data_IF_556775294519
#
_entry.id   IF_556775294519
#
_cell.length_a   1.000
_cell.length_b   1.000
_cell.length_c   1.000
_cell.angle_alpha   90.00
_cell.angle_beta   90.00
_cell.angle_gamma   90.00
#
_symmetry.space_group_name_H-M   'P 1'
#
loop_
_entity.id
_entity.type
_entity.pdbx_description
1 polymer ?
#
# COMPACT_ATOMS: atom_id res chain seq x y z
N UNK A 1 -69.99 -35.81 15.93
CA UNK A 1 -69.84 -34.32 16.29
C UNK A 1 -68.11 -33.49 15.54
N UNK A 2 -68.55 -32.52 15.86
CA UNK A 2 -67.45 -31.88 14.64
C UNK A 2 -66.25 -31.61 15.48
N UNK A 3 -64.75 -31.28 15.11
CA UNK A 3 -63.73 -30.59 14.41
C UNK A 3 -63.08 -30.69 13.44
N UNK A 4 -62.78 -30.32 12.25
CA UNK A 4 -61.83 -29.50 12.00
C UNK A 4 -60.31 -29.45 12.64
N UNK A 5 -59.43 -28.79 11.62
CA UNK A 5 -58.47 -28.38 10.69
C UNK A 5 -57.59 -28.74 10.14
N UNK A 6 -57.12 -28.48 8.81
CA UNK A 6 -55.79 -28.85 8.53
C UNK A 6 -54.84 -27.83 8.68
N UNK A 7 -53.92 -28.13 8.86
CA UNK A 7 -52.59 -27.98 9.25
C UNK A 7 -51.03 -28.16 8.23
N UNK A 8 -51.08 -27.84 7.19
CA UNK A 8 -49.24 -28.60 6.37
C UNK A 8 -48.10 -27.26 7.58
N UNK A 9 -47.56 -28.43 7.79
CA UNK A 9 -46.39 -27.51 8.75
C UNK A 9 -45.43 -26.33 7.12
N UNK A 10 -45.74 -25.37 8.01
CA UNK A 10 -45.49 -23.98 7.29
C UNK A 10 -43.81 -24.24 7.23
N UNK A 11 -42.68 -24.40 6.08
CA UNK A 11 -41.60 -24.00 5.91
C UNK A 11 -40.91 -22.82 6.53
N UNK A 12 -40.63 -22.90 7.79
CA UNK A 12 -39.96 -21.69 8.22
C UNK A 12 -38.47 -21.59 7.31
N UNK A 13 -38.78 -20.30 6.22
CA UNK A 13 -37.60 -19.90 5.70
C UNK A 13 -36.83 -19.40 7.07
N UNK A 14 -35.55 -19.67 6.14
CA UNK A 14 -33.87 -19.53 6.85
C UNK A 14 -34.29 -17.25 7.40
N UNK A 15 -33.46 -17.60 8.50
CA UNK A 15 -32.68 -16.42 9.05
C UNK A 15 -31.60 -16.47 8.76
N UNK A 16 -30.77 -16.05 7.33
CA UNK A 16 -29.27 -16.16 7.56
C UNK A 16 -29.02 -14.67 7.20
N UNK A 17 -29.91 -13.63 7.55
CA UNK A 17 -29.38 -12.58 7.15
C UNK A 17 -28.57 -12.01 8.56
N UNK A 18 -27.65 -12.42 9.57
CA UNK A 18 -27.26 -11.31 10.69
C UNK A 18 -25.74 -11.57 10.51
N UNK A 19 -24.55 -11.38 9.10
CA UNK A 19 -23.34 -11.19 9.40
C UNK A 19 -23.20 -10.12 8.30
N UNK A 20 -23.89 -9.10 8.02
CA UNK A 20 -23.45 -8.29 6.87
C UNK A 20 -22.52 -7.35 7.81
N UNK A 21 -21.48 -6.75 7.59
CA UNK A 21 -20.22 -5.64 8.38
C UNK A 21 -21.04 -4.40 8.08
N UNK A 22 -20.98 -3.75 9.39
CA UNK A 22 -21.27 -2.49 9.69
C UNK A 22 -20.38 -1.82 9.87
N UNK A 23 -19.22 -0.77 9.17
CA UNK A 23 -18.30 0.37 9.57
C UNK A 23 -18.57 1.08 10.87
N UNK A 24 -17.73 1.26 11.76
CA UNK A 24 -18.11 2.44 12.69
C UNK A 24 -18.15 3.73 12.41
N UNK A 25 -18.77 4.73 13.15
CA UNK A 25 -19.13 6.25 12.79
C UNK A 25 -17.98 6.61 12.85
N UNK A 26 -16.79 5.73 13.51
CA UNK A 26 -15.44 6.74 13.53
C UNK A 26 -14.41 5.39 13.47
N UNK A 27 -13.54 5.32 12.39
CA UNK A 27 -12.57 4.46 11.66
C UNK A 27 -11.32 4.41 13.05
N UNK A 28 -11.00 2.95 13.58
CA UNK A 28 -9.58 2.87 14.56
C UNK A 28 -9.15 2.11 13.91
N UNK A 29 -7.86 1.94 13.60
CA UNK A 29 -6.65 1.24 13.20
C UNK A 29 -6.07 0.37 14.70
N UNK A 30 -7.07 -1.30 14.56
CA UNK A 30 -7.75 -2.14 15.55
C UNK A 30 -6.93 -3.08 15.00
N UNK A 31 -6.61 -3.30 13.51
CA UNK A 31 -5.78 -4.47 13.09
C UNK A 31 -5.34 -4.20 12.34
N UNK A 32 -3.89 -5.31 12.21
CA UNK A 32 -3.04 -5.46 10.83
C UNK A 32 -3.80 -5.62 9.43
N UNK A 33 -3.84 -4.18 8.55
CA UNK A 33 -4.28 -4.55 7.32
C UNK A 33 -3.35 -4.22 6.23
N UNK A 34 -3.49 -5.00 5.03
CA UNK A 34 -2.45 -4.91 3.72
C UNK A 34 -1.75 -5.88 3.44
N UNK A 35 -2.09 -7.18 3.37
CA UNK A 35 -1.67 -8.42 3.67
C UNK A 35 0.03 -8.52 3.87
N UNK A 36 1.19 -8.78 2.87
CA UNK A 36 2.37 -8.60 2.63
C UNK A 36 2.91 -7.49 3.48
N UNK A 37 1.99 -6.07 3.00
CA UNK A 37 2.23 -4.99 3.25
C UNK A 37 1.93 -4.40 5.24
N UNK A 38 1.34 -5.41 5.89
CA UNK A 38 0.59 -5.06 6.77
C UNK A 38 1.45 -4.86 7.93
N UNK A 39 2.87 -4.77 7.87
CA UNK A 39 3.80 -4.29 8.79
C UNK A 39 4.51 -2.90 8.06
N UNK A 40 3.89 -2.77 7.01
CA UNK A 40 4.13 -0.58 6.80
C UNK A 40 3.04 0.05 6.45
N UNK A 41 1.83 -0.34 6.40
CA UNK A 41 1.08 0.28 6.00
C UNK A 41 0.31 0.52 7.63
N UNK A 42 0.09 1.72 7.84
CA UNK A 42 -0.27 2.86 9.03
C UNK A 42 -0.87 4.57 8.71
N UNK A 43 -2.02 4.78 9.31
CA UNK A 43 -2.80 5.77 9.14
C UNK A 43 -1.87 6.91 9.72
N UNK A 44 -0.89 7.23 10.07
CA UNK A 44 0.19 8.80 10.03
C UNK A 44 1.61 8.29 9.51
N UNK A 45 1.56 9.82 8.77
CA UNK A 45 2.57 9.78 8.11
C UNK A 45 4.07 10.17 9.08
N UNK A 46 5.08 10.33 8.35
CA UNK A 46 6.48 10.57 9.36
C UNK A 46 7.63 9.58 8.83
N UNK A 47 8.73 10.03 9.39
CA UNK A 47 10.18 8.80 9.36
C UNK A 47 9.98 8.28 10.77
N UNK A 48 10.70 7.13 10.42
CA UNK A 48 10.42 5.81 11.80
C UNK A 48 11.80 5.65 12.50
N UNK A 49 12.53 5.95 11.48
CA UNK A 49 14.27 5.63 12.07
C UNK A 49 15.11 6.38 11.21
N UNK A 50 16.03 7.06 11.84
CA UNK A 50 17.23 7.65 11.40
C UNK A 50 17.88 6.78 10.82
N UNK A 51 18.30 7.36 9.27
CA UNK A 51 18.53 6.66 7.78
C UNK A 51 19.60 7.95 7.12
N UNK A 52 20.48 7.86 7.54
CA UNK A 52 21.14 9.03 5.90
C UNK A 52 20.77 8.71 4.39
N UNK A 53 20.74 9.18 3.51
CA UNK A 53 20.85 8.43 2.51
C UNK A 53 22.32 8.82 1.53
N UNK A 54 22.38 7.49 0.92
CA UNK A 54 23.97 7.91 0.31
C UNK A 54 23.70 9.21 -1.08
N UNK A 55 25.16 9.57 -1.27
CA UNK A 55 25.12 10.39 -2.26
C UNK A 55 26.48 10.10 -3.23
N UNK A 56 25.76 9.69 -4.73
CA UNK A 56 27.04 9.78 -5.34
C UNK A 56 27.43 11.23 -6.03
N UNK A 57 28.15 10.72 -7.49
CA UNK A 57 28.97 11.88 -7.88
C UNK A 57 27.82 12.35 -9.09
N UNK A 58 26.68 11.82 -9.43
CA UNK A 58 26.25 12.21 -10.94
C UNK A 58 25.30 13.12 -10.29
N UNK A 59 24.72 14.08 -11.22
CA UNK A 59 23.51 15.14 -11.13
C UNK A 59 22.61 14.73 -10.45
N UNK A 60 21.82 13.40 -10.66
CA UNK A 60 20.58 13.34 -10.24
C UNK A 60 21.15 12.39 -9.26
N UNK A 61 20.15 12.04 -8.22
CA UNK A 61 19.83 11.18 -7.45
C UNK A 61 18.69 10.85 -7.11
N UNK A 62 18.43 9.81 -7.65
CA UNK A 62 17.33 8.12 -7.70
C UNK A 62 17.28 7.39 -6.45
N UNK A 63 16.42 7.75 -5.50
CA UNK A 63 16.31 6.83 -4.55
C UNK A 63 15.00 5.95 -4.86
N UNK A 64 14.68 4.76 -5.52
CA UNK A 64 13.75 4.26 -6.13
C UNK A 64 13.81 2.69 -5.61
N UNK A 65 12.81 1.71 -6.19
CA UNK A 65 12.14 0.14 -6.50
C UNK A 65 12.13 0.15 -8.18
N UNK A 66 12.86 -0.66 -8.52
CA UNK A 66 12.60 -1.35 -9.48
C UNK A 66 10.50 -2.24 -9.59
N UNK A 67 9.87 -1.42 -9.52
CA UNK A 67 8.08 -0.82 -9.71
C UNK A 67 8.04 -0.57 -11.10
N UNK A 68 6.74 -0.57 -11.44
CA UNK A 68 6.00 0.10 -12.35
C UNK A 68 6.04 1.55 -11.77
N UNK A 69 6.36 1.96 -11.20
CA UNK A 69 6.83 3.46 -11.31
C UNK A 69 7.80 3.72 -11.25
N UNK A 70 8.73 3.36 -10.21
CA UNK A 70 10.33 3.20 -10.60
C UNK A 70 11.02 3.26 -11.99
N UNK A 71 10.72 2.20 -12.29
CA UNK A 71 10.75 2.25 -14.30
C UNK A 71 10.33 3.48 -14.79
N UNK A 72 9.45 4.16 -14.49
CA UNK A 72 9.29 5.23 -15.60
C UNK A 72 10.13 6.14 -15.36
N UNK A 73 10.95 6.64 -13.87
CA UNK A 73 12.03 7.10 -13.98
C UNK A 73 12.98 6.82 -14.86
N UNK A 74 13.29 6.23 -14.23
CA UNK A 74 14.93 5.18 -15.20
C UNK A 74 14.80 5.41 -16.12
N UNK A 75 13.40 4.71 -16.73
CA UNK A 75 13.64 5.31 -18.47
C UNK A 75 13.44 6.62 -19.11
N UNK A 76 12.94 7.53 -18.32
CA UNK A 76 12.81 8.83 -18.76
C UNK A 76 14.16 9.04 -18.58
N UNK A 77 15.10 8.70 -17.63
CA UNK A 77 16.64 9.16 -17.64
C UNK A 77 17.38 8.38 -18.72
N UNK A 78 17.63 7.27 -18.93
CA UNK A 78 18.01 6.37 -19.67
C UNK A 78 17.43 6.99 -21.40
N UNK A 79 16.19 7.60 -21.90
CA UNK A 79 15.64 8.25 -23.07
C UNK A 79 16.20 9.38 -23.32
N UNK A 80 16.04 10.40 -21.86
CA UNK A 80 17.60 11.64 -21.93
C UNK A 80 18.89 11.47 -22.58
N UNK A 81 19.54 10.42 -21.66
CA UNK A 81 20.69 9.99 -22.07
C UNK A 81 20.97 9.72 -23.55
N UNK A 82 19.97 8.76 -23.90
CA UNK A 82 20.46 8.49 -25.22
C UNK A 82 20.10 9.68 -26.59
N UNK A 83 19.28 10.63 -26.31
CA UNK A 83 19.30 11.82 -26.39
C UNK A 83 20.30 12.49 -26.71
N UNK A 84 21.63 12.56 -25.49
CA UNK A 84 22.89 13.26 -25.55
C UNK A 84 22.92 14.08 -24.59
N UNK A 85 21.44 14.04 -23.49
CA UNK A 85 21.51 15.22 -22.39
C UNK A 85 22.34 14.98 -21.26
N UNK A 86 23.75 15.33 -21.55
CA UNK A 86 24.15 14.67 -20.30
C UNK A 86 24.17 15.09 -18.48
N UNK A 87 23.40 16.46 -18.58
CA UNK A 87 22.41 16.40 -17.14
C UNK A 87 21.51 15.79 -16.79
N UNK A 88 21.13 14.32 -17.18
CA UNK A 88 20.64 13.17 -17.42
C UNK A 88 21.64 12.11 -16.44
N UNK A 89 22.60 12.11 -16.13
CA UNK A 89 23.45 11.27 -15.31
C UNK A 89 22.98 10.85 -14.00
N UNK A 90 22.75 9.95 -13.49
CA UNK A 90 22.23 9.72 -12.29
C UNK A 90 22.47 8.73 -11.48
N UNK A 91 22.61 8.67 -10.09
CA UNK A 91 23.07 7.38 -8.89
C UNK A 91 21.61 7.14 -8.80
N UNK A 92 21.20 5.54 -8.64
CA UNK A 92 20.06 5.32 -8.86
C UNK A 92 20.19 4.25 -7.52
N UNK A 93 19.34 4.50 -6.53
CA UNK A 93 19.69 4.18 -4.91
C UNK A 93 18.45 3.11 -4.93
N UNK A 94 18.73 1.99 -4.21
CA UNK A 94 17.62 1.04 -3.88
C UNK A 94 16.59 1.66 -2.43
N UNK A 95 15.80 1.44 -2.88
CA UNK A 95 14.74 1.91 -1.58
C UNK A 95 13.42 0.79 -1.28
N UNK A 96 13.90 -0.10 -0.23
CA UNK A 96 13.03 -1.35 0.01
C UNK A 96 12.01 -1.24 0.85
N UNK A 97 10.56 -0.97 -0.28
CA UNK A 97 9.63 -0.89 -0.01
C UNK A 97 8.99 -1.77 1.46
N UNK A 98 9.17 -3.08 1.05
CA UNK A 98 8.36 -3.64 2.07
C UNK A 98 9.56 -4.19 3.34
N UNK A 99 11.03 -3.14 3.19
CA UNK A 99 11.38 -2.92 4.44
C UNK A 99 11.06 -2.09 5.22
N UNK A 100 10.43 -0.98 5.27
CA UNK A 100 10.21 0.62 5.30
C UNK A 100 11.04 1.54 5.27
N UNK A 101 12.24 1.12 4.70
CA UNK A 101 13.09 2.47 3.62
C UNK A 101 12.65 3.86 3.63
N UNK A 102 11.55 3.10 2.91
CA UNK A 102 10.71 4.99 2.70
C UNK A 102 10.11 5.48 3.75
N UNK A 103 10.66 5.39 5.22
CA UNK A 103 10.03 5.68 6.52
C UNK A 103 11.68 6.13 6.69
N UNK A 104 12.68 6.22 6.42
CA UNK A 104 14.25 6.85 7.07
C UNK A 104 13.83 8.23 7.35
N UNK A 105 14.80 9.25 8.49
CA UNK A 105 14.90 10.13 7.83
C UNK A 105 14.90 10.86 6.77
N UNK A 106 15.81 10.66 6.23
CA UNK A 106 17.25 11.10 5.21
C UNK A 106 15.64 11.31 3.44
N UNK A 107 15.28 9.75 3.59
CA UNK A 107 13.97 9.83 2.54
C UNK A 107 12.78 10.81 2.93
N UNK A 108 12.78 11.40 4.07
CA UNK A 108 11.49 11.47 4.30
C UNK A 108 11.88 12.98 4.46
N UNK A 109 12.88 14.10 5.36
CA UNK A 109 13.28 14.59 5.23
C UNK A 109 14.05 15.84 4.72
#
# INVERSE_FOLDING_TARGET
MSNSQSQAPSQGLSNTDADTYTPPRVWTWNKPNGGHFASINRPIAGATHERELPRGQHPLQLYSLATPNGVKVTVMLEELLALGHAGAEYDAWLIRINEGDQFGSGFVG
#
